data_IF_574164825997
#
_entry.id   IF_574164825997
#
_cell.length_a   1.000
_cell.length_b   1.000
_cell.length_c   1.000
_cell.angle_alpha   90.00
_cell.angle_beta   90.00
_cell.angle_gamma   90.00
#
_symmetry.space_group_name_H-M   'P 1'
#
loop_
_entity.id
_entity.type
_entity.pdbx_description
1 polymer ?
#
# COMPACT_ATOMS: atom_id res chain seq x y z
N UNK A 1 -13.72 10.12 -9.92
CA UNK A 1 -12.51 10.19 -9.57
C UNK A 1 -11.83 11.79 -9.63
N UNK A 2 -12.00 12.68 -10.37
CA UNK A 2 -11.26 13.78 -10.34
C UNK A 2 -11.88 14.52 -8.70
N UNK A 3 -12.74 14.60 -8.35
CA UNK A 3 -12.90 14.73 -6.35
C UNK A 3 -12.11 14.24 -5.45
N UNK A 4 -11.48 13.05 -6.04
CA UNK A 4 -11.00 12.00 -4.73
C UNK A 4 -9.78 12.58 -4.39
N UNK A 5 -8.60 13.60 -5.60
CA UNK A 5 -7.64 13.90 -5.02
C UNK A 5 -7.72 14.74 -3.43
N UNK A 6 -8.38 15.80 -4.08
CA UNK A 6 -8.50 16.81 -3.33
C UNK A 6 -8.93 16.57 -1.79
N UNK A 7 -10.13 15.32 -2.22
CA UNK A 7 -10.64 14.80 -0.67
C UNK A 7 -9.41 14.37 0.11
N UNK A 8 -9.21 13.23 -0.29
CA UNK A 8 -7.86 12.46 0.63
C UNK A 8 -6.64 13.49 0.59
N UNK A 9 -6.43 14.61 -0.12
CA UNK A 9 -5.76 15.44 0.01
C UNK A 9 -5.89 16.45 1.46
N UNK A 10 -7.10 17.06 1.87
CA UNK A 10 -7.73 17.38 2.82
C UNK A 10 -7.28 16.71 3.83
N UNK A 11 -8.21 15.78 3.73
CA UNK A 11 -8.06 14.26 4.67
C UNK A 11 -6.28 14.07 5.53
N UNK A 12 -5.28 14.14 4.34
CA UNK A 12 -4.17 13.86 4.92
C UNK A 12 -3.29 15.24 5.17
N UNK A 13 -3.72 16.26 5.02
CA UNK A 13 -3.53 17.84 5.60
C UNK A 13 -3.77 18.12 6.55
N UNK A 14 -5.39 18.26 7.18
CA UNK A 14 -5.58 17.97 8.88
C UNK A 14 -4.85 16.94 9.33
N UNK A 15 -4.61 15.73 9.11
CA UNK A 15 -3.83 14.79 10.35
C UNK A 15 -2.13 15.57 9.91
N UNK A 16 -1.59 15.90 9.12
CA UNK A 16 -0.03 16.16 8.98
C UNK A 16 -0.37 17.76 9.93
N UNK A 17 -1.38 18.13 9.80
CA UNK A 17 -1.28 19.91 11.10
C UNK A 17 -1.63 18.96 12.22
N UNK A 18 -1.59 17.59 12.27
CA UNK A 18 -1.75 17.28 13.67
C UNK A 18 -0.76 16.49 13.92
N UNK A 19 0.33 15.98 13.36
CA UNK A 19 1.33 15.91 13.48
C UNK A 19 2.63 16.82 13.93
N UNK A 20 2.71 17.81 12.82
CA UNK A 20 3.27 18.63 13.47
C UNK A 20 3.26 19.58 14.55
N UNK A 21 1.58 19.48 15.29
CA UNK A 21 1.86 19.83 16.81
C UNK A 21 2.29 18.92 17.50
N UNK A 22 2.76 17.47 17.24
CA UNK A 22 3.09 16.49 18.36
C UNK A 22 4.91 16.93 18.37
N UNK A 23 5.30 17.46 16.79
CA UNK A 23 6.74 17.75 16.47
C UNK A 23 7.30 18.46 17.16
N UNK A 24 6.31 19.78 17.44
CA UNK A 24 6.65 20.62 18.01
C UNK A 24 7.87 20.88 19.17
N UNK A 25 7.55 19.51 19.96
CA UNK A 25 8.16 19.10 21.63
C UNK A 25 9.75 18.35 21.14
N UNK A 26 10.00 17.65 20.35
CA UNK A 26 10.76 17.09 20.27
C UNK A 26 11.29 16.53 18.74
N UNK A 27 10.73 17.35 17.53
CA UNK A 27 11.44 17.51 16.33
C UNK A 27 10.86 15.67 15.57
N UNK A 28 10.95 14.51 16.35
CA UNK A 28 10.43 13.43 15.46
C UNK A 28 8.96 13.20 16.91
N UNK A 29 8.19 12.22 15.66
CA UNK A 29 6.90 11.83 16.11
C UNK A 29 7.12 9.82 16.08
N UNK A 30 6.68 9.40 16.79
CA UNK A 30 5.98 7.75 16.48
C UNK A 30 4.84 7.26 16.32
N UNK A 31 4.36 7.32 15.29
CA UNK A 31 2.62 6.93 14.66
C UNK A 31 2.52 5.36 14.90
N UNK A 32 1.63 4.68 15.47
CA UNK A 32 0.77 3.63 15.10
C UNK A 32 0.58 3.65 13.56
N UNK A 33 1.12 3.36 12.47
CA UNK A 33 0.68 3.44 11.11
C UNK A 33 -0.46 3.06 10.76
N UNK A 34 -0.74 1.99 11.63
CA UNK A 34 -2.13 1.11 11.23
C UNK A 34 -3.19 1.33 11.63
N UNK A 35 -3.21 2.15 12.71
CA UNK A 35 -4.83 2.65 13.61
C UNK A 35 -4.59 4.50 12.66
N UNK A 36 -3.65 4.69 12.11
CA UNK A 36 -3.82 6.05 11.47
C UNK A 36 -4.02 6.38 9.47
N UNK A 37 -3.47 5.49 8.86
CA UNK A 37 -4.55 5.15 7.68
C UNK A 37 -5.78 4.73 7.96
N UNK A 38 -5.95 3.71 8.95
CA UNK A 38 -7.05 2.93 9.08
C UNK A 38 -8.53 4.26 8.95
N UNK A 39 -8.05 5.16 10.22
CA UNK A 39 -9.29 6.64 10.22
C UNK A 39 -8.81 7.55 9.00
N UNK A 40 -7.84 7.20 7.82
CA UNK A 40 -7.29 8.27 6.80
C UNK A 40 -8.41 7.53 5.67
N UNK A 41 -8.36 6.18 5.82
CA UNK A 41 -9.43 5.20 4.88
C UNK A 41 -10.91 5.26 5.03
N UNK A 42 -10.89 5.21 6.37
CA UNK A 42 -12.21 5.52 6.94
C UNK A 42 -12.82 6.76 6.19
N UNK A 43 -12.01 8.23 7.15
CA UNK A 43 -12.73 9.18 6.44
C UNK A 43 -12.91 9.45 4.85
N UNK A 44 -12.17 9.20 3.82
CA UNK A 44 -11.99 8.90 2.20
C UNK A 44 -13.73 8.59 2.22
N UNK A 45 -13.57 7.27 2.75
CA UNK A 45 -14.80 6.15 2.34
C UNK A 45 -15.95 7.18 2.57
N UNK A 46 -16.10 7.24 4.11
CA UNK A 46 -17.20 7.87 4.62
C UNK A 46 -17.80 9.20 3.64
N UNK A 47 -16.50 10.22 3.48
CA UNK A 47 -17.11 11.28 2.82
C UNK A 47 -17.25 10.91 1.37
N UNK A 48 -16.43 9.68 0.65
CA UNK A 48 -17.04 9.59 -0.82
C UNK A 48 -18.11 8.81 -0.80
N UNK A 49 -18.69 7.73 0.18
CA UNK A 49 -20.09 6.70 0.07
C UNK A 49 -21.04 7.37 1.27
N UNK A 50 -20.88 8.01 1.81
CA UNK A 50 -21.86 7.91 2.36
C UNK A 50 -21.91 9.16 3.67
N UNK A 51 -21.56 10.26 3.48
CA UNK A 51 -21.45 11.32 3.99
C UNK A 51 -20.94 11.57 5.48
N UNK A 52 -20.92 10.47 6.34
CA UNK A 52 -20.33 10.55 7.86
C UNK A 52 -20.32 9.30 8.10
N UNK A 53 -20.69 7.98 8.06
CA UNK A 53 -20.15 6.81 9.19
C UNK A 53 -20.40 5.45 8.23
N UNK A 54 -19.25 4.56 8.92
CA UNK A 54 -18.58 3.40 8.25
C UNK A 54 -18.05 2.44 9.30
N UNK A 55 -19.11 1.62 10.28
CA UNK A 55 -18.32 1.22 11.62
C UNK A 55 -18.06 -0.61 11.07
N UNK A 56 -18.31 -0.72 9.73
CA UNK A 56 -18.07 -2.10 9.29
C UNK A 56 -16.81 -2.45 8.60
N UNK A 57 -16.59 -1.51 7.64
CA UNK A 57 -15.15 -1.51 6.64
C UNK A 57 -14.12 -1.61 7.17
N UNK A 58 -14.45 -0.94 8.81
CA UNK A 58 -12.21 -0.83 9.61
C UNK A 58 -11.66 -2.05 9.16
N UNK A 59 -12.12 -3.56 9.27
CA UNK A 59 -10.85 -3.90 9.12
C UNK A 59 -10.49 -4.73 7.93
N UNK A 60 -11.39 -4.26 6.77
CA UNK A 60 -10.23 -4.30 5.38
C UNK A 60 -9.48 -3.27 5.11
N UNK A 61 -9.34 -2.42 5.81
CA UNK A 61 -8.54 -1.07 5.61
C UNK A 61 -7.77 -0.81 6.50
N UNK A 62 -7.33 -1.20 7.77
CA UNK A 62 -6.34 -1.89 9.05
C UNK A 62 -5.21 -2.53 8.36
N UNK A 63 -5.25 -2.94 7.14
CA UNK A 63 -4.42 -3.92 6.19
C UNK A 63 -3.47 -3.33 5.71
N UNK A 64 -4.10 -2.77 4.47
CA UNK A 64 -3.23 -2.21 3.41
C UNK A 64 -2.49 -1.45 3.47
N UNK A 65 -2.83 -0.21 4.88
CA UNK A 65 -1.95 0.19 5.10
C UNK A 65 -0.62 0.15 6.02
N UNK A 66 -0.29 -1.03 6.35
CA UNK A 66 0.54 -1.76 7.24
C UNK A 66 1.54 -2.26 6.21
N UNK A 67 0.97 -2.94 5.01
CA UNK A 67 1.48 -3.18 4.24
C UNK A 67 2.40 -2.40 2.93
N UNK A 68 2.28 -0.82 3.39
CA UNK A 68 2.60 0.06 2.59
C UNK A 68 4.08 0.44 3.37
N UNK A 69 3.77 0.67 4.76
CA UNK A 69 5.28 1.21 5.68
C UNK A 69 6.14 -0.20 5.97
N UNK A 70 5.79 -1.47 5.84
CA UNK A 70 6.52 -2.30 5.69
C UNK A 70 7.21 -2.34 4.26
N UNK A 71 6.65 -2.14 3.29
CA UNK A 71 7.68 -1.70 1.75
C UNK A 71 8.58 -0.48 2.00
N UNK A 72 7.49 0.58 2.55
CA UNK A 72 8.61 1.44 2.53
C UNK A 72 9.71 2.13 3.23
N UNK A 73 9.65 0.89 4.41
CA UNK A 73 11.08 1.09 5.36
C UNK A 73 12.01 -0.08 4.77
N UNK A 74 11.58 -1.04 3.98
CA UNK A 74 12.46 -2.11 3.95
C UNK A 74 13.08 -2.08 2.01
N UNK A 75 12.81 -1.32 1.46
CA UNK A 75 13.42 -1.87 -0.07
C UNK A 75 13.31 -0.58 -0.85
N UNK A 76 14.39 0.49 -0.49
CA UNK A 76 14.49 1.85 -1.90
C UNK A 76 13.38 3.10 -1.33
N UNK A 77 13.12 2.98 -0.30
CA UNK A 77 12.82 4.59 0.53
C UNK A 77 13.69 5.80 -0.60
N UNK A 78 14.87 5.54 -0.79
CA UNK A 78 15.60 7.07 -1.43
C UNK A 78 15.30 6.87 -2.97
N UNK A 79 15.10 5.52 -3.65
CA UNK A 79 14.60 5.91 -4.98
C UNK A 79 13.29 6.14 -5.44
N UNK A 80 12.66 5.98 -4.64
CA UNK A 80 11.10 5.98 -4.53
C UNK A 80 10.85 7.66 -4.23
N UNK A 81 11.70 7.97 -3.08
CA UNK A 81 11.62 9.82 -2.76
C UNK A 81 12.27 10.24 -4.47
N UNK A 82 13.25 9.99 -4.62
CA UNK A 82 13.76 10.78 -5.89
C UNK A 82 12.81 10.51 -6.66
N UNK A 83 12.15 9.27 -7.30
CA UNK A 83 10.99 10.11 -8.56
C UNK A 83 10.09 10.56 -7.90
N UNK A 84 9.63 10.52 -6.82
CA UNK A 84 8.58 11.37 -6.12
C UNK A 84 8.93 12.90 -6.19
N UNK A 85 9.94 13.24 -5.31
CA UNK A 85 10.69 14.66 -5.56
C UNK A 85 10.60 15.40 -7.14
N UNK A 86 10.95 14.55 -7.73
CA UNK A 86 11.48 14.33 -9.67
C UNK A 86 10.54 15.24 -10.12
N UNK A 87 9.17 14.10 -9.94
CA UNK A 87 7.55 14.11 -10.92
C UNK A 87 6.80 14.99 -10.22
N UNK A 88 6.76 15.17 -8.66
CA UNK A 88 6.20 16.50 -7.55
C UNK A 88 6.82 17.22 -7.21
N UNK A 89 8.00 18.01 -7.50
CA UNK A 89 8.54 19.01 -7.18
C UNK A 89 7.86 20.09 -6.20
N UNK A 90 6.70 20.52 -6.48
CA UNK A 90 6.25 21.44 -5.47
C UNK A 90 5.31 20.14 -4.63
N UNK A 91 5.84 20.65 -3.01
CA UNK A 91 5.06 20.24 -2.45
C UNK A 91 3.39 19.96 -2.07
N UNK A 92 3.04 20.58 -3.09
CA UNK A 92 1.40 20.50 -3.32
C UNK A 92 0.34 19.21 -3.12
N UNK A 93 -0.13 18.84 -3.36
CA UNK A 93 -1.20 17.31 -3.86
C UNK A 93 -0.91 17.45 -5.46
N UNK A 94 -0.26 15.95 -4.93
CA UNK A 94 -0.30 15.66 -6.80
C UNK A 94 -1.07 15.02 -7.54
N UNK A 95 -1.23 15.59 -8.97
CA UNK A 95 -2.41 15.33 -9.69
C UNK A 95 -2.36 13.57 -10.02
N UNK A 96 -3.73 13.46 -10.49
CA UNK A 96 -3.66 12.00 -11.17
C UNK A 96 -2.64 11.90 -11.73
N UNK A 97 -2.37 12.91 -12.91
CA UNK A 97 -1.46 12.51 -13.99
C UNK A 97 -0.10 12.20 -13.17
N UNK A 98 0.48 13.05 -12.09
CA UNK A 98 1.88 13.06 -11.87
C UNK A 98 1.83 11.41 -10.99
N UNK A 99 0.73 11.40 -10.06
CA UNK A 99 0.58 10.17 -9.75
C UNK A 99 0.83 8.48 -10.77
N UNK A 100 0.42 8.66 -12.16
CA UNK A 100 1.08 8.00 -13.06
C UNK A 100 1.81 7.43 -13.38
N UNK A 101 2.52 8.50 -13.48
CA UNK A 101 4.13 8.85 -13.72
C UNK A 101 4.91 7.82 -12.57
N UNK A 102 4.33 7.83 -11.33
CA UNK A 102 5.11 7.40 -10.40
C UNK A 102 5.61 5.70 -10.49
N UNK A 103 6.23 4.96 -11.24
CA UNK A 103 6.47 4.02 -11.49
C UNK A 103 7.19 3.10 -10.35
N UNK A 104 8.47 3.71 -10.29
CA UNK A 104 8.96 2.80 -8.77
C UNK A 104 8.07 2.75 -7.76
N UNK A 105 7.50 3.68 -7.48
CA UNK A 105 6.36 3.73 -6.19
C UNK A 105 5.35 2.65 -6.57
N UNK A 106 4.83 2.42 -7.97
CA UNK A 106 4.08 1.59 -8.51
C UNK A 106 4.41 0.02 -8.20
N UNK A 107 6.13 -0.13 -8.30
CA UNK A 107 6.55 -1.38 -8.30
C UNK A 107 6.61 -1.64 -7.28
N UNK A 108 6.97 -0.91 -6.00
CA UNK A 108 7.01 -1.26 -4.13
C UNK A 108 5.49 -1.46 -3.89
N UNK A 109 4.59 -0.89 -4.44
CA UNK A 109 3.33 -1.20 -4.12
C UNK A 109 2.66 -2.45 -4.51
N UNK A 110 3.23 -2.86 -5.64
CA UNK A 110 2.81 -4.23 -6.29
C UNK A 110 3.73 -5.63 -5.70
N UNK A 111 4.29 -5.18 -5.35
CA UNK A 111 5.15 -5.96 -4.33
C UNK A 111 5.26 -6.50 -2.98
N UNK A 112 4.75 -5.11 -2.66
CA UNK A 112 4.33 -5.15 -0.82
C UNK A 112 2.76 -5.99 -0.91
N UNK A 113 1.56 -5.66 -2.36
CA UNK A 113 0.82 -6.64 -2.17
C UNK A 113 1.06 -8.18 -2.62
N UNK A 114 1.85 -8.40 -3.46
CA UNK A 114 2.44 -10.05 -3.33
C UNK A 114 3.18 -10.56 -2.23
N UNK A 115 3.55 -9.88 -1.03
CA UNK A 115 4.17 -10.71 0.10
C UNK A 115 3.45 -10.30 1.09
N UNK A 116 2.44 -9.48 1.00
CA UNK A 116 1.69 -9.64 2.15
C UNK A 116 0.48 -9.21 2.11
N UNK A 117 -0.90 -9.94 0.82
CA UNK A 117 -1.70 -9.68 0.65
C UNK A 117 -2.80 -9.56 1.95
N UNK A 118 -3.72 -8.71 1.46
CA UNK A 118 -4.97 -8.45 2.81
C UNK A 118 -5.53 -9.37 2.77
N UNK A 119 -6.28 -10.12 1.45
CA UNK A 119 -7.15 -11.67 1.69
C UNK A 119 -6.01 -12.75 1.48
N UNK A 120 -5.59 -13.36 2.06
CA UNK A 120 -4.45 -14.49 2.21
C UNK A 120 -5.07 -16.00 1.27
N UNK A 121 -6.28 -15.86 1.14
CA UNK A 121 -7.13 -16.40 -0.07
C UNK A 121 -8.51 -16.52 -0.15
N UNK A 122 -8.70 -16.63 -1.36
CA UNK A 122 -10.56 -16.57 -1.32
C UNK A 122 -11.08 -18.03 -1.26
N UNK A 123 -12.33 -18.29 -1.59
CA UNK A 123 -13.52 -19.39 -1.89
C UNK A 123 -14.29 -19.07 -2.95
N UNK A 124 -14.35 -20.13 -3.89
CA UNK A 124 -14.73 -20.32 -5.31
C UNK A 124 -15.94 -21.23 -5.10
N UNK A 125 -17.19 -21.20 -5.33
CA UNK A 125 -18.15 -22.71 -5.76
C UNK A 125 -18.33 -23.31 -6.75
N UNK A 126 -18.13 -24.38 -7.33
CA UNK A 126 -18.08 -24.99 -8.89
C UNK A 126 -19.84 -24.61 -8.87
N UNK A 127 -20.39 -23.94 -10.65
CA UNK A 127 -21.39 -23.63 -10.42
C UNK A 127 -22.45 -24.95 -11.18
N UNK A 128 -21.62 -25.77 -11.51
CA UNK A 128 -21.86 -26.89 -12.80
C UNK A 128 -20.43 -27.80 -11.99
N UNK A 129 -20.61 -28.56 -12.92
CA UNK A 129 -19.55 -30.16 -12.89
C UNK A 129 -18.28 -29.25 -13.83
N UNK A 130 -17.24 -29.02 -12.95
CA UNK A 130 -16.31 -28.48 -14.11
C UNK A 130 -14.84 -29.42 -14.18
N UNK A 131 -14.00 -29.63 -15.27
CA UNK A 131 -12.50 -29.99 -15.51
C UNK A 131 -11.41 -29.17 -14.80
N UNK A 132 -10.95 -29.12 -13.87
CA UNK A 132 -9.77 -28.33 -13.60
C UNK A 132 -8.51 -29.07 -13.53
N UNK A 133 -7.14 -28.58 -14.23
CA UNK A 133 -5.92 -29.29 -13.93
C UNK A 133 -5.67 -30.98 -14.59
N UNK A 134 -7.16 -31.42 -14.96
CA UNK A 134 -7.31 -32.93 -15.16
C UNK A 134 -7.72 -33.33 -14.35
N UNK A 135 -7.92 -32.42 -13.09
CA UNK A 135 -9.43 -33.28 -12.26
C UNK A 135 -10.57 -32.54 -12.46
N UNK A 136 -12.03 -33.16 -12.38
CA UNK A 136 -13.15 -33.02 -12.33
C UNK A 136 -13.67 -32.84 -11.42
N UNK A 137 -14.16 -31.78 -10.71
CA UNK A 137 -14.78 -31.05 -9.75
C UNK A 137 -16.59 -30.91 -9.91
N UNK A 138 -16.87 -31.45 -9.30
CA UNK A 138 -18.64 -31.44 -9.48
C UNK A 138 -19.01 -30.59 -8.62
N UNK A 139 -20.40 -30.13 -9.35
CA UNK A 139 -21.17 -28.41 -8.74
C UNK A 139 -21.14 -28.53 -6.83
N UNK A 140 -21.20 -27.47 -6.88
CA UNK A 140 -21.38 -27.43 -5.23
C UNK A 140 -20.15 -27.39 -4.49
N UNK A 141 -18.98 -27.76 -5.00
CA UNK A 141 -17.77 -28.34 -4.74
C UNK A 141 -17.27 -26.78 -4.12
N UNK A 142 -16.28 -26.66 -3.02
CA UNK A 142 -15.93 -25.42 -2.43
C UNK A 142 -14.76 -24.86 -2.43
N UNK A 143 -13.51 -24.04 -3.58
CA UNK A 143 -12.95 -24.80 -4.19
C UNK A 143 -11.51 -23.14 -3.61
N UNK A 144 -10.77 -23.85 -2.56
CA UNK A 144 -9.88 -22.71 -1.84
C UNK A 144 -8.64 -22.15 -3.13
N UNK A 145 -8.39 -21.20 -3.39
CA UNK A 145 -7.90 -20.44 -3.72
C UNK A 145 -6.84 -19.62 -2.86
N UNK A 146 -5.45 -19.89 -2.72
CA UNK A 146 -4.94 -19.48 -1.68
C UNK A 146 -3.43 -18.69 -2.18
N UNK A 147 -4.13 -17.43 -2.30
CA UNK A 147 -3.25 -16.60 -2.78
C UNK A 147 -1.48 -15.94 -2.26
N UNK A 148 -1.83 -15.74 -0.84
CA UNK A 148 -0.63 -16.01 -0.42
C UNK A 148 0.27 -16.97 -0.63
N UNK A 149 0.27 -17.93 -0.66
CA UNK A 149 0.45 -19.77 -1.40
C UNK A 149 1.27 -19.58 -2.61
N UNK A 150 0.36 -18.72 -3.91
CA UNK A 150 0.20 -18.28 -4.73
C UNK A 150 1.43 -17.57 -4.73
N UNK A 151 1.61 -16.37 -4.02
CA UNK A 151 2.56 -15.33 -4.01
C UNK A 151 4.05 -16.19 -3.40
N UNK A 152 4.29 -16.44 -3.11
CA UNK A 152 4.87 -16.95 -2.40
C UNK A 152 6.01 -18.60 -3.01
N UNK A 153 5.03 -19.00 -4.12
CA UNK A 153 5.66 -20.41 -4.68
C UNK A 153 6.79 -19.96 -5.38
N UNK A 154 7.98 -20.64 -5.33
CA UNK A 154 8.98 -20.32 -6.11
C UNK A 154 9.26 -20.88 -7.65
N UNK A 155 8.32 -21.76 -7.65
CA UNK A 155 8.11 -22.20 -9.14
C UNK A 155 7.87 -21.57 -9.76
N UNK A 156 6.43 -20.51 -9.04
CA UNK A 156 6.13 -19.03 -9.86
C UNK A 156 7.42 -17.84 -10.08
N UNK A 157 7.15 -17.33 -8.62
CA UNK A 157 8.27 -16.31 -8.81
C UNK A 157 9.29 -16.14 -8.92
N UNK A 158 10.74 -17.49 -8.89
CA UNK A 158 11.71 -17.47 -8.80
C UNK A 158 12.17 -17.88 -7.35
N UNK A 159 13.68 -18.25 -7.10
CA UNK A 159 13.87 -18.53 -6.27
C UNK A 159 14.09 -17.17 -4.50
N UNK A 160 13.79 -16.26 -5.14
CA UNK A 160 13.89 -14.68 -4.66
C UNK A 160 12.21 -14.61 -4.15
N UNK A 161 11.66 -15.89 -4.24
CA UNK A 161 10.16 -15.09 -4.20
C UNK A 161 9.63 -15.19 -2.58
N UNK A 162 10.63 -14.84 -2.09
CA UNK A 162 10.26 -14.52 -0.66
C UNK A 162 10.85 -13.28 -0.36
N UNK A 163 11.60 -12.55 -1.16
CA UNK A 163 12.43 -11.64 -0.56
C UNK A 163 11.74 -10.24 -1.67
N UNK A 164 11.73 -9.30 -1.19
CA UNK A 164 11.27 -7.84 -1.53
C UNK A 164 11.86 -7.56 -2.60
N UNK A 165 11.63 -7.81 -4.04
CA UNK A 165 12.29 -7.27 -5.09
C UNK A 165 11.35 -6.47 -6.36
N UNK A 166 11.32 -4.81 -5.99
CA UNK A 166 10.00 -3.69 -6.98
C UNK A 166 10.27 -4.72 -8.46
N UNK A 167 11.55 -4.49 -8.76
CA UNK A 167 12.32 -4.75 -9.91
C UNK A 167 11.60 -5.93 -10.88
N UNK A 168 11.00 -6.79 -10.23
CA UNK A 168 10.17 -7.85 -11.02
C UNK A 168 8.78 -7.52 -11.69
N UNK A 169 8.56 -6.46 -11.08
CA UNK A 169 7.22 -5.61 -12.34
C UNK A 169 7.97 -4.18 -12.96
N UNK A 170 9.06 -4.56 -13.15
CA UNK A 170 9.71 -3.59 -14.29
C UNK A 170 9.17 -3.35 -14.95
N UNK A 171 8.55 -4.91 -15.92
CA UNK A 171 8.26 -5.00 -17.20
C UNK A 171 6.45 -5.21 -16.79
N UNK A 172 5.91 -4.79 -16.10
CA UNK A 172 4.49 -4.76 -16.05
C UNK A 172 3.79 -6.06 -15.06
N UNK A 173 2.85 -6.00 -14.76
CA UNK A 173 1.96 -7.80 -13.86
C UNK A 173 2.19 -9.00 -14.92
N UNK A 174 1.83 -8.83 -15.65
CA UNK A 174 1.89 -10.05 -16.65
C UNK A 174 2.96 -10.67 -16.81
N UNK A 175 4.01 -9.73 -16.34
CA UNK A 175 5.67 -10.56 -16.71
C UNK A 175 6.58 -10.83 -15.44
N UNK A 176 5.88 -10.06 -14.19
CA UNK A 176 6.53 -10.11 -13.34
C UNK A 176 6.52 -11.84 -12.56
N UNK A 177 6.29 -12.33 -13.20
CA UNK A 177 6.11 -14.07 -12.80
C UNK A 177 5.80 -15.17 -13.94
N UNK A 178 6.62 -16.00 -13.60
CA UNK A 178 6.18 -17.30 -15.18
C UNK A 178 4.81 -17.33 -15.83
N UNK A 179 3.79 -16.97 -14.83
CA UNK A 179 2.51 -17.23 -15.40
C UNK A 179 2.08 -15.79 -15.17
N UNK A 180 1.17 -15.76 -16.27
CA UNK A 180 0.86 -13.93 -16.17
C UNK A 180 -0.06 -13.66 -15.50
N UNK A 181 -1.09 -14.49 -15.06
CA UNK A 181 -1.92 -14.51 -14.08
C UNK A 181 -1.41 -14.58 -12.60
N UNK A 182 -0.28 -14.94 -12.27
CA UNK A 182 -0.32 -15.45 -11.19
C UNK A 182 -0.19 -14.28 -9.85
N UNK A 183 -0.20 -13.11 -10.08
CA UNK A 183 -0.70 -11.81 -9.47
C UNK A 183 -2.31 -11.49 -9.24
N UNK A 184 -2.92 -11.59 -8.63
CA UNK A 184 -4.02 -12.09 -7.75
C UNK A 184 -4.48 -11.29 -6.36
N UNK A 185 -3.35 -10.02 -5.91
CA UNK A 185 -3.53 -9.27 -4.57
C UNK A 185 -5.83 -9.03 -4.40
N UNK A 186 -6.02 -8.55 -5.62
CA UNK A 186 -7.49 -8.55 -5.21
C UNK A 186 -8.57 -9.62 -5.98
N UNK A 187 -7.58 -10.45 -6.30
CA UNK A 187 -8.26 -11.59 -6.75
C UNK A 187 -8.16 -11.65 -8.31
N UNK A 188 -8.87 -12.17 -9.23
CA UNK A 188 -8.93 -12.40 -10.61
C UNK A 188 -10.53 -12.53 -11.34
N UNK A 189 -10.18 -11.42 -12.68
CA UNK A 189 -11.82 -12.15 -13.12
C UNK A 189 -12.81 -11.92 -12.52
N UNK A 190 -14.59 -11.96 -12.90
CA UNK A 190 -15.52 -10.88 -12.83
C UNK A 190 -15.63 -10.36 -11.29
N UNK A 191 -15.07 -11.05 -10.22
CA UNK A 191 -15.42 -11.02 -8.67
C UNK A 191 -14.04 -9.97 -8.23
N UNK A 192 -13.48 -9.89 -9.36
CA UNK A 192 -11.93 -9.00 -8.40
C UNK A 192 -12.38 -7.77 -7.70
N UNK A 193 -11.59 -7.77 -7.05
CA UNK A 193 -12.16 -6.51 -6.18
C UNK A 193 -12.77 -4.99 -6.97
N UNK A 194 -14.11 -4.55 -6.63
CA UNK A 194 -14.59 -3.34 -6.72
C UNK A 194 -13.65 -2.18 -6.82
N UNK A 195 -13.12 -2.15 -5.28
CA UNK A 195 -12.06 -1.25 -4.70
C UNK A 195 -10.63 -1.21 -5.23
N UNK A 196 -10.09 -1.95 -5.86
CA UNK A 196 -8.86 -1.72 -6.19
C UNK A 196 -8.22 -0.36 -6.94
N UNK A 197 -9.23 0.38 -7.38
CA UNK A 197 -8.64 1.14 -8.48
C UNK A 197 -8.36 2.19 -7.22
N UNK A 198 -9.40 2.16 -6.52
CA UNK A 198 -9.85 3.18 -5.15
C UNK A 198 -8.18 2.89 -4.32
N UNK A 199 -7.87 1.84 -3.98
CA UNK A 199 -7.27 1.36 -2.76
C UNK A 199 -5.63 1.46 -3.79
N UNK A 200 -4.87 1.06 -5.31
CA UNK A 200 -4.10 1.55 -5.63
C UNK A 200 -3.92 3.22 -5.29
N UNK A 201 -4.82 3.58 -5.98
CA UNK A 201 -4.82 5.67 -6.26
C UNK A 201 -4.50 6.05 -4.81
N UNK A 202 -5.24 5.74 -3.66
CA UNK A 202 -4.82 6.50 -2.13
C UNK A 202 -3.75 5.84 -1.88
N UNK A 203 -3.62 4.53 -1.65
CA UNK A 203 -2.18 4.17 -1.76
C UNK A 203 -0.88 5.31 -1.88
N UNK A 204 -1.06 5.68 -3.49
CA UNK A 204 -0.15 6.04 -4.30
C UNK A 204 -0.27 7.55 -3.43
N UNK A 205 -1.30 8.24 -3.45
CA UNK A 205 -1.33 9.46 -3.00
C UNK A 205 -0.22 9.79 -1.73
N UNK A 206 -1.37 9.34 -0.52
CA UNK A 206 -0.67 8.85 0.77
C UNK A 206 0.94 8.64 0.63
N UNK A 207 1.48 7.71 -0.12
CA UNK A 207 2.65 7.76 0.30
C UNK A 207 3.51 8.77 -0.54
N UNK A 208 3.25 9.29 -1.39
CA UNK A 208 4.05 10.46 -2.83
C UNK A 208 3.99 11.93 -1.50
N UNK A 209 2.72 12.43 -0.64
CA UNK A 209 3.11 13.33 0.61
C UNK A 209 3.83 12.62 1.82
N UNK A 210 3.93 11.32 2.14
CA UNK A 210 4.60 10.99 2.69
C UNK A 210 6.36 11.23 3.14
N UNK A 211 6.36 10.89 1.47
CA UNK A 211 7.86 11.02 0.64
C UNK A 211 8.37 12.28 0.47
N UNK A 212 7.43 13.22 0.09
CA UNK A 212 7.62 14.43 0.03
C UNK A 212 8.09 15.27 1.10
N UNK A 213 7.38 14.80 2.42
CA UNK A 213 7.48 16.10 3.77
C UNK A 213 8.21 15.13 4.68
N UNK A 214 8.24 13.72 4.88
CA UNK A 214 9.25 13.08 5.59
C UNK A 214 10.28 12.00 5.46
N UNK A 215 11.09 11.86 6.21
CA UNK A 215 11.88 10.95 6.53
C UNK A 215 11.09 9.82 7.85
N UNK A 216 11.08 8.19 7.50
CA UNK A 216 10.58 7.67 8.24
C UNK A 216 11.52 5.84 8.61
N UNK A 217 11.45 6.14 9.84
CA UNK A 217 12.26 4.41 9.85
C UNK A 217 11.46 3.31 11.06
N UNK A 218 10.98 2.67 11.10
CA UNK A 218 10.63 1.37 11.78
C UNK A 218 11.13 1.73 13.06
N UNK A 219 9.83 1.98 14.31
CA UNK A 219 10.23 2.04 15.44
C UNK A 219 11.38 0.88 16.29
N UNK A 220 12.33 1.05 16.70
CA UNK A 220 13.34 -0.01 17.48
C UNK A 220 12.35 -1.04 18.48
N UNK A 221 10.97 -0.83 18.64
CA UNK A 221 10.21 -1.62 19.15
C UNK A 221 9.62 -2.77 18.26
N UNK A 222 9.02 -2.06 16.94
CA UNK A 222 8.81 -2.83 15.92
C UNK A 222 9.24 -4.63 15.52
N UNK A 223 8.40 -5.34 15.76
CA UNK A 223 8.07 -6.83 15.26
C UNK A 223 7.67 -7.02 14.37
N UNK A 224 8.51 -7.96 13.44
CA UNK A 224 8.17 -8.71 11.94
C UNK A 224 7.06 -9.93 12.65
N UNK A 225 5.65 -9.98 12.67
CA UNK A 225 4.73 -10.85 13.28
C UNK A 225 3.59 -11.11 12.44
N UNK A 226 3.60 -11.40 10.98
CA UNK A 226 1.85 -11.28 10.02
C UNK A 226 0.88 -12.55 10.67
N UNK A 227 0.07 -11.78 11.35
CA UNK A 227 -0.91 -13.29 11.58
C UNK A 227 -1.96 -13.18 10.43
N UNK A 228 -2.77 -13.97 10.91
CA UNK A 228 -4.53 -13.42 10.29
C UNK A 228 -5.86 -13.79 10.81
N UNK A 229 -6.26 -12.88 11.17
CA UNK A 229 -7.96 -13.06 11.43
C UNK A 229 -8.91 -12.28 10.52
N UNK A 230 -9.28 -13.39 9.33
CA UNK A 230 -10.20 -12.91 8.55
C UNK A 230 -9.23 -12.21 7.31
N UNK A 231 -8.33 -11.44 7.52
CA UNK A 231 -7.53 -11.33 6.72
C UNK A 231 -5.89 -11.18 7.30
N UNK A 232 -4.69 -10.29 6.36
CA UNK A 232 -3.46 -10.99 7.19
C UNK A 232 -2.89 -9.55 7.62
N UNK A 233 -2.60 -9.14 8.76
CA UNK A 233 -2.06 -7.88 9.45
C UNK A 233 -0.71 -8.10 10.59
N UNK A 234 -0.41 -6.83 11.22
CA UNK A 234 0.72 -7.80 11.94
C UNK A 234 0.27 -7.71 13.76
N UNK A 235 0.55 -8.87 14.34
CA UNK A 235 0.41 -9.34 15.34
C UNK A 235 0.63 -7.87 16.54
N UNK A 236 1.68 -7.25 16.38
CA UNK A 236 2.35 -6.10 17.13
C UNK A 236 2.32 -4.66 16.90
N UNK A 237 1.56 -4.72 15.86
CA UNK A 237 1.17 -3.14 14.89
C UNK A 237 2.37 -3.12 13.95
N UNK A 238 3.04 -1.78 13.86
CA UNK A 238 4.10 -0.81 12.98
C UNK A 238 3.81 0.23 13.59
N UNK A 239 4.77 0.63 14.69
CA UNK A 239 5.35 1.62 15.40
C UNK A 239 6.38 2.29 14.55
N UNK A 240 6.21 3.73 13.99
CA UNK A 240 6.86 4.46 12.72
C UNK A 240 7.33 5.43 13.56
N UNK A 241 8.79 6.07 13.17
CA UNK A 241 9.04 7.02 14.10
C UNK A 241 9.55 7.92 12.62
N UNK A 242 8.50 9.00 12.37
CA UNK A 242 8.50 9.87 11.38
C UNK A 242 9.38 11.30 11.84
N UNK A 243 10.35 12.14 11.14
CA UNK A 243 11.06 13.04 11.04
C UNK A 243 10.98 14.22 9.76
N UNK A 244 10.33 15.51 10.27
CA UNK A 244 10.04 16.37 9.04
C UNK A 244 11.42 16.56 8.25
N UNK A 245 11.20 16.26 7.07
CA UNK A 245 12.61 16.78 6.18
C UNK A 245 12.69 18.37 6.10
N UNK A 246 13.67 19.05 6.81
CA UNK A 246 13.98 20.57 6.52
C UNK A 246 14.05 21.31 5.36
N UNK A 247 13.67 22.26 5.24
CA UNK A 247 12.84 23.44 4.26
C UNK A 247 14.72 23.45 3.18
N UNK A 248 15.58 23.63 3.96
CA UNK A 248 17.03 23.43 3.76
C UNK A 248 17.44 22.68 2.87
N UNK A 249 16.95 23.01 1.71
CA UNK A 249 18.23 22.73 0.27
C UNK A 249 18.15 23.29 -0.80
N UNK A 250 17.62 24.87 -0.65
CA UNK A 250 17.29 25.75 -1.37
C UNK A 250 18.12 26.83 -1.63
N UNK A 251 18.92 26.85 -0.26
CA UNK A 251 20.19 28.48 -0.11
C UNK A 251 20.95 28.34 0.02
N UNK A 252 22.20 27.57 -0.68
CA UNK A 252 23.39 27.16 -0.10
C UNK A 252 24.00 28.05 -1.38
N UNK A 253 23.93 29.27 -2.04
CA UNK A 253 24.57 30.44 -2.88
C UNK A 253 24.30 31.34 -2.26
N UNK A 254 24.95 32.23 -1.58
CA UNK A 254 25.48 33.23 -1.56
C UNK A 254 24.42 34.14 -0.28
N UNK A 255 24.66 34.04 1.01
CA UNK A 255 25.20 35.01 1.34
C UNK A 255 25.89 35.49 2.24
N UNK A 256 27.28 35.70 1.73
CA UNK A 256 28.31 36.43 3.16
C UNK A 256 28.25 37.53 3.87
N UNK A 257 28.50 37.48 5.10
CA UNK A 257 28.46 38.45 6.24
C UNK A 257 27.00 39.75 6.23
#
# INVERSE_FOLDING_TARGET
MQLLIPMVGKSVEEMLDKWDRMMCEKGEVEIEVSEWFQGLTEDVITRMAFGSSYEQGKAIFRLQSHQMLLAADAFQKDLAREEVLRVCPSRDLPSKDDLAKLKMLSMILNESLRLYPPAIATIRRAKYDVELGGCRVPRGTELLVPILAVHHDQAIWGNDANEFNPMRFADGVSRAAKHPVAFIPFGLGTRTCIGQNLAILQAKLVLTILLQRFSFTLAPSYQHAPTVLMLLYPQHGAPIVFRRLSEDNRDDREVSC
#
